data_IF_185024543984
#
_entry.id   IF_185024543984
#
_cell.length_a   1.000
_cell.length_b   1.000
_cell.length_c   1.000
_cell.angle_alpha   90.00
_cell.angle_beta   90.00
_cell.angle_gamma   90.00
#
_symmetry.space_group_name_H-M   'P 1'
#
loop_
_entity.id
_entity.type
_entity.pdbx_description
1 polymer ?
#
# COMPACT_ATOMS: atom_id res chain seq x y z
N UNK A 1 4.14 16.01 -2.15
CA UNK A 1 2.72 16.03 -3.19
C UNK A 1 2.32 16.68 -2.45
N UNK A 2 0.98 17.85 -3.05
CA UNK A 2 0.15 18.52 -2.14
C UNK A 2 -0.87 17.36 -2.23
N UNK A 3 -1.55 17.69 -1.29
CA UNK A 3 -3.39 16.78 -0.59
C UNK A 3 -4.33 17.31 -2.03
N UNK A 4 -4.94 16.87 -2.27
CA UNK A 4 -5.93 16.91 -3.20
C UNK A 4 -7.44 16.07 -2.30
N UNK A 5 -8.43 16.99 -2.54
CA UNK A 5 -9.91 16.57 -2.24
C UNK A 5 -10.53 15.04 -2.54
N UNK A 6 -10.54 14.55 -1.60
CA UNK A 6 -11.18 13.08 -2.61
C UNK A 6 -10.15 12.60 -2.96
N UNK A 7 -8.68 11.95 -2.99
CA UNK A 7 -7.73 11.18 -2.94
C UNK A 7 -6.56 11.52 -2.19
N UNK A 8 -5.81 10.01 -2.00
CA UNK A 8 -5.22 9.53 -0.81
C UNK A 8 -3.83 9.60 -1.68
N UNK A 9 -2.94 9.46 -1.08
CA UNK A 9 -1.68 9.29 -2.04
C UNK A 9 -1.39 7.96 -1.28
N UNK A 10 -0.88 7.36 -2.68
CA UNK A 10 -0.76 6.19 -2.33
C UNK A 10 0.44 5.55 -2.76
N UNK A 11 1.03 4.48 -2.05
CA UNK A 11 2.64 4.75 -2.40
C UNK A 11 3.07 2.98 -2.85
N UNK A 12 4.07 3.15 -3.44
CA UNK A 12 4.57 1.08 -3.97
C UNK A 12 6.18 1.65 -3.89
N UNK A 13 6.81 0.80 -3.75
CA UNK A 13 6.67 -0.16 -2.47
C UNK A 13 5.86 -0.08 -1.49
N UNK A 14 4.56 -0.24 -0.84
CA UNK A 14 3.86 -0.46 0.25
C UNK A 14 4.98 0.03 1.44
N UNK A 15 4.05 1.11 2.14
CA UNK A 15 4.39 1.89 3.50
C UNK A 15 4.58 0.87 4.84
N UNK A 16 4.02 -0.65 4.10
CA UNK A 16 3.55 -1.85 4.98
C UNK A 16 5.07 -2.93 4.78
N UNK A 17 6.01 -2.79 4.10
CA UNK A 17 6.67 -2.92 3.34
C UNK A 17 8.61 -2.67 4.69
N UNK A 18 9.15 -3.81 3.56
CA UNK A 18 11.11 -3.11 4.20
C UNK A 18 11.39 -2.17 2.83
N UNK A 19 10.47 -2.57 1.91
CA UNK A 19 11.35 -1.66 0.36
C UNK A 19 10.34 -0.28 0.35
N UNK A 20 9.48 -0.45 1.14
CA UNK A 20 8.66 1.12 1.19
C UNK A 20 9.38 2.50 1.91
N UNK A 21 8.59 3.46 1.66
CA UNK A 21 8.74 4.46 2.43
C UNK A 21 10.25 5.70 1.15
N UNK A 22 11.32 5.35 1.60
CA UNK A 22 12.40 6.83 1.02
C UNK A 22 12.25 5.69 -0.57
N UNK A 23 12.24 6.43 -1.33
CA UNK A 23 12.08 6.38 -2.73
C UNK A 23 11.28 5.51 -3.40
N UNK A 24 10.25 5.04 -2.61
CA UNK A 24 9.03 4.91 -2.88
C UNK A 24 8.18 5.84 -4.02
N UNK A 25 7.72 5.49 -5.24
CA UNK A 25 7.08 5.84 -6.18
C UNK A 25 5.31 6.08 -5.21
N UNK A 26 5.13 7.43 -5.60
CA UNK A 26 3.43 8.26 -4.98
C UNK A 26 2.69 8.74 -5.75
N UNK A 27 1.90 7.67 -5.78
CA UNK A 27 0.85 8.69 -7.00
C UNK A 27 -0.33 8.98 -6.13
N UNK A 28 -1.15 9.88 -6.43
CA UNK A 28 -2.30 10.01 -6.29
C UNK A 28 -3.65 9.15 -6.46
N UNK A 29 -4.80 8.32 -5.96
CA UNK A 29 -5.16 7.50 -5.86
C UNK A 29 -7.06 8.26 -5.56
N UNK A 30 -7.77 8.05 -5.74
CA UNK A 30 -8.78 8.39 -4.92
C UNK A 30 -9.66 7.89 -3.85
N UNK A 31 -9.70 8.46 -3.05
CA UNK A 31 -9.21 7.82 -1.50
C UNK A 31 -10.57 6.55 -1.15
N UNK A 32 -11.15 6.31 -1.80
CA UNK A 32 -12.22 5.09 -1.78
C UNK A 32 -11.74 3.93 -2.32
N UNK A 33 -10.88 4.03 -3.27
CA UNK A 33 -10.13 2.80 -4.49
C UNK A 33 -8.84 2.32 -3.33
N UNK A 34 -8.44 3.41 -2.78
CA UNK A 34 -7.37 3.58 -2.13
C UNK A 34 -7.66 3.25 -0.68
N UNK A 35 -8.52 3.29 -0.10
CA UNK A 35 -9.04 2.32 1.51
C UNK A 35 -9.98 1.09 1.11
N UNK A 36 -10.32 0.60 -0.16
CA UNK A 36 -10.38 -0.54 -0.62
C UNK A 36 -9.03 -1.62 -0.77
N UNK A 37 -8.11 -0.98 -1.52
CA UNK A 37 -6.64 -1.89 -1.77
C UNK A 37 -6.22 -2.07 -0.29
N UNK A 38 -6.38 -1.25 0.54
CA UNK A 38 -5.37 -1.04 1.69
C UNK A 38 -6.25 -2.01 2.77
N UNK A 39 -7.68 -2.24 2.45
CA UNK A 39 -8.10 -3.15 3.42
C UNK A 39 -8.03 -4.49 2.66
N UNK A 40 -7.95 -4.69 1.32
CA UNK A 40 -7.69 -5.98 0.87
C UNK A 40 -5.50 -6.33 1.24
N UNK A 41 -4.98 -5.30 0.93
CA UNK A 41 -3.68 -6.08 1.57
C UNK A 41 -3.55 -6.10 2.88
N UNK A 42 -4.27 -5.56 3.87
CA UNK A 42 -4.34 -5.98 5.03
C UNK A 42 -4.85 -7.56 5.55
N UNK A 43 -5.97 -7.58 4.79
CA UNK A 43 -6.54 -8.90 4.60
C UNK A 43 -5.84 -10.14 4.25
N UNK A 44 -5.04 -9.99 2.91
CA UNK A 44 -4.20 -10.72 2.89
C UNK A 44 -2.69 -10.91 3.71
N UNK A 45 -2.14 -10.26 4.34
CA UNK A 45 -1.34 -10.27 5.38
C UNK A 45 -2.27 -11.12 6.26
N UNK A 46 -3.11 -10.97 7.12
CA UNK A 46 -3.89 -11.90 7.64
C UNK A 46 -4.26 -13.26 7.18
N UNK A 47 -4.25 -13.54 6.05
CA UNK A 47 -4.51 -14.66 5.46
C UNK A 47 -3.71 -15.24 5.27
N UNK A 48 -3.01 -15.12 5.04
CA UNK A 48 -1.03 -15.46 4.73
C UNK A 48 -0.23 -15.74 5.64
N UNK A 49 -0.68 -15.55 7.16
CA UNK A 49 -0.04 -15.11 8.18
C UNK A 49 1.42 -14.90 7.80
N UNK A 50 1.40 -13.39 7.09
CA UNK A 50 2.68 -12.93 7.14
C UNK A 50 3.08 -11.87 7.99
N UNK A 51 4.19 -11.78 8.49
CA UNK A 51 5.08 -11.02 9.91
C UNK A 51 5.80 -10.26 9.38
N UNK A 52 6.39 -9.66 10.54
CA UNK A 52 7.31 -8.66 10.33
C UNK A 52 8.55 -9.15 9.33
N UNK A 53 9.31 -9.06 7.94
CA UNK A 53 10.29 -9.48 7.83
C UNK A 53 9.93 -10.94 6.74
N UNK A 54 8.69 -10.97 6.43
CA UNK A 54 8.78 -12.41 5.55
C UNK A 54 8.24 -11.43 4.49
N UNK A 55 8.42 -12.10 3.31
CA UNK A 55 8.85 -11.60 1.83
C UNK A 55 7.11 -12.57 1.30
N UNK A 56 6.77 -11.48 -0.16
CA UNK A 56 5.78 -11.22 -0.75
C UNK A 56 5.96 -10.93 -2.33
N UNK A 57 5.57 -11.59 -3.39
CA UNK A 57 5.62 -11.32 -4.44
C UNK A 57 4.02 -10.02 -4.48
N UNK A 58 4.74 -9.00 -5.71
CA UNK A 58 3.14 -8.31 -6.19
C UNK A 58 3.10 -8.99 -7.80
N UNK A 59 1.83 -8.79 -7.50
CA UNK A 59 1.75 -9.20 -9.26
C UNK A 59 0.01 -8.60 -9.78
N UNK A 60 0.38 -8.12 -11.17
CA UNK A 60 -0.44 -6.81 -11.66
C UNK A 60 -1.26 -8.22 -12.71
#
# INVERSE_FOLDING_TARGET
MPKQPGYNCDEYPFASSKEGGKGAEIMLVPAVENSQQGGLLGGFYRSQGIKDGDCYNVKV
#
